data_IF_293916613154
#
_entry.id   IF_293916613154
#
_cell.length_a   1.000
_cell.length_b   1.000
_cell.length_c   1.000
_cell.angle_alpha   90.00
_cell.angle_beta   90.00
_cell.angle_gamma   90.00
#
_symmetry.space_group_name_H-M   'P 1'
#
loop_
_entity.id
_entity.type
_entity.pdbx_description
1 polymer ?
#
# COMPACT_ATOMS: atom_id res chain seq x y z
N UNK A 1 -29.12 -15.84 -5.23
CA UNK A 1 -28.22 -15.55 -4.27
C UNK A 1 -27.91 -16.86 -3.96
N UNK A 2 -26.39 -16.73 -4.28
CA UNK A 2 -25.67 -18.29 -3.35
C UNK A 2 -24.83 -17.59 -3.14
N UNK A 3 -24.99 -18.37 -1.28
CA UNK A 3 -24.21 -17.83 -0.26
C UNK A 3 -22.68 -18.81 -1.09
N UNK A 4 -21.96 -18.14 -1.99
CA UNK A 4 -20.48 -18.07 -1.96
C UNK A 4 -19.44 -17.92 -1.41
N UNK A 5 -19.74 -18.65 -0.03
CA UNK A 5 -18.33 -18.23 0.96
C UNK A 5 -17.41 -17.82 0.47
N UNK A 6 -16.46 -17.28 1.85
CA UNK A 6 -15.16 -17.14 0.96
C UNK A 6 -14.27 -18.27 0.26
N UNK A 7 -14.84 -19.24 0.83
CA UNK A 7 -13.84 -20.70 0.96
C UNK A 7 -14.02 -21.22 -0.55
N UNK A 8 -14.81 -21.00 -1.65
CA UNK A 8 -14.82 -21.34 -2.82
C UNK A 8 -13.75 -20.12 -3.88
N UNK A 9 -13.63 -19.33 -3.73
CA UNK A 9 -13.11 -18.28 -4.77
C UNK A 9 -11.55 -18.67 -4.11
N UNK A 10 -10.75 -18.64 -2.86
CA UNK A 10 -9.84 -18.88 -2.37
C UNK A 10 -9.03 -20.15 -3.10
N UNK A 11 -10.13 -21.77 -3.14
CA UNK A 11 -10.00 -23.22 -3.73
C UNK A 11 -8.91 -22.70 -5.03
N UNK A 12 -10.15 -21.33 -5.45
CA UNK A 12 -9.59 -21.36 -7.07
C UNK A 12 -8.16 -20.25 -7.20
N UNK A 13 -7.49 -19.82 -6.25
CA UNK A 13 -6.59 -18.89 -6.43
C UNK A 13 -7.26 -17.44 -6.90
N UNK A 14 -7.94 -17.14 -6.37
CA UNK A 14 -9.01 -16.09 -6.97
C UNK A 14 -9.83 -15.27 -5.33
N UNK A 15 -9.75 -14.37 -5.44
CA UNK A 15 -10.45 -13.40 -4.67
C UNK A 15 -11.53 -13.26 -4.68
N UNK A 16 -12.44 -12.96 -3.77
CA UNK A 16 -14.08 -12.68 -3.70
C UNK A 16 -14.55 -11.32 -4.55
N UNK A 17 -15.46 -11.62 -5.37
CA UNK A 17 -15.90 -9.85 -6.36
C UNK A 17 -16.95 -9.74 -5.71
N UNK A 18 -16.82 -8.99 -4.73
CA UNK A 18 -18.30 -8.81 -4.23
C UNK A 18 -19.44 -7.59 -5.86
N UNK A 19 -20.74 -8.02 -5.88
CA UNK A 19 -21.33 -7.03 -6.26
C UNK A 19 -21.75 -5.81 -5.97
N UNK A 20 -20.95 -4.84 -6.61
CA UNK A 20 -21.14 -3.46 -6.08
C UNK A 20 -21.85 -2.73 -6.85
N UNK A 21 -22.44 -1.80 -6.89
CA UNK A 21 -23.38 -0.48 -8.05
C UNK A 21 -22.36 1.25 -7.29
N UNK A 22 -21.18 1.47 -8.50
CA UNK A 22 -21.19 2.60 -8.74
C UNK A 22 -21.42 3.24 -9.68
N UNK A 23 -22.70 3.36 -10.07
CA UNK A 23 -23.10 4.09 -11.42
C UNK A 23 -23.37 5.50 -11.13
N UNK A 24 -23.56 5.77 -10.51
CA UNK A 24 -24.10 7.48 -9.65
C UNK A 24 -22.92 7.93 -9.06
N UNK A 25 -21.43 7.51 -9.43
CA UNK A 25 -20.44 7.93 -8.70
C UNK A 25 -20.44 8.07 -7.10
N UNK A 26 -20.84 6.51 -7.22
CA UNK A 26 -20.27 5.87 -5.52
C UNK A 26 -19.17 4.97 -5.21
N UNK A 27 -17.83 5.27 -6.10
CA UNK A 27 -17.19 4.46 -6.40
C UNK A 27 -15.78 5.09 -6.74
N UNK A 28 -14.72 4.90 -7.10
CA UNK A 28 -13.69 4.97 -7.48
C UNK A 28 -13.18 5.52 -9.09
N UNK A 29 -12.93 7.30 -8.87
CA UNK A 29 -12.45 7.80 -10.23
C UNK A 29 -11.04 7.59 -10.23
N UNK A 30 -10.12 7.39 -9.16
CA UNK A 30 -9.13 7.56 -9.57
C UNK A 30 -8.53 6.67 -7.93
N UNK A 31 -7.16 5.77 -7.68
CA UNK A 31 -6.45 5.26 -6.83
C UNK A 31 -4.91 5.62 -7.32
N UNK A 32 -4.10 6.58 -6.56
CA UNK A 32 -2.82 6.70 -6.80
C UNK A 32 -1.84 6.76 -5.80
N UNK A 33 -1.10 5.69 -5.78
CA UNK A 33 -0.34 5.85 -4.67
C UNK A 33 0.99 4.45 -5.28
N UNK A 34 2.04 5.04 -4.60
CA UNK A 34 3.74 4.55 -4.79
C UNK A 34 3.98 5.35 -6.25
N UNK A 35 3.69 4.05 -7.19
CA UNK A 35 4.53 4.11 -8.82
C UNK A 35 2.73 3.69 -9.62
N UNK A 36 1.54 3.28 -8.51
CA UNK A 36 0.51 3.08 -9.35
C UNK A 36 -0.28 4.32 -9.63
N UNK A 37 -0.08 4.80 -10.62
CA UNK A 37 -1.64 5.80 -11.21
C UNK A 37 -2.44 5.51 -12.02
N UNK A 38 -3.79 5.23 -11.27
CA UNK A 38 -4.91 4.81 -11.73
C UNK A 38 -6.26 5.93 -11.81
N UNK A 39 -5.69 7.05 -12.33
CA UNK A 39 -6.08 8.33 -12.16
C UNK A 39 -7.26 8.58 -13.41
N UNK A 40 -7.62 6.81 -13.82
CA UNK A 40 -9.01 7.32 -14.74
C UNK A 40 -9.57 5.76 -15.04
N UNK A 41 -9.85 5.00 -13.66
CA UNK A 41 -10.00 4.00 -13.21
C UNK A 41 -11.60 4.16 -13.52
N UNK A 42 -12.73 4.88 -13.00
CA UNK A 42 -13.81 4.60 -13.08
C UNK A 42 -15.04 4.00 -12.59
N UNK A 43 -16.18 3.88 -12.52
CA UNK A 43 -16.87 2.72 -12.50
C UNK A 43 -16.61 1.56 -13.25
N UNK A 44 -16.30 0.66 -12.46
CA UNK A 44 -15.56 -0.50 -12.84
C UNK A 44 -17.45 -1.62 -13.32
N UNK A 45 -17.02 -2.67 -14.26
CA UNK A 45 -18.47 -3.45 -14.54
C UNK A 45 -18.82 -4.29 -12.97
N UNK A 46 -20.14 -4.38 -12.42
CA UNK A 46 -20.52 -4.89 -11.07
C UNK A 46 -19.77 -4.14 -10.25
N UNK A 47 -19.40 -3.30 -10.11
CA UNK A 47 -18.39 -2.31 -8.67
C UNK A 47 -17.39 -3.25 -8.82
N UNK A 48 -16.18 -3.96 -9.68
CA UNK A 48 -15.35 -4.76 -9.46
C UNK A 48 -14.18 -4.61 -10.93
N UNK A 49 -13.15 -3.70 -9.76
CA UNK A 49 -12.16 -3.37 -11.19
C UNK A 49 -11.15 -4.04 -10.32
N UNK A 50 -10.09 -5.18 -11.37
CA UNK A 50 -9.43 -6.17 -11.27
C UNK A 50 -7.97 -5.16 -12.35
N UNK A 51 -7.05 -4.53 -11.29
CA UNK A 51 -6.24 -3.81 -11.99
C UNK A 51 -4.72 -4.49 -11.42
N UNK A 52 -4.85 -6.01 -11.21
CA UNK A 52 -3.82 -6.30 -10.58
C UNK A 52 -2.49 -6.46 -11.56
N UNK A 53 -2.52 -6.30 -12.92
CA UNK A 53 -1.17 -5.73 -13.90
C UNK A 53 -0.36 -4.58 -13.41
N UNK A 54 -1.32 -3.88 -12.81
CA UNK A 54 -0.69 -2.41 -11.77
C UNK A 54 0.10 -2.95 -10.66
N UNK A 55 1.34 -2.12 -10.43
CA UNK A 55 2.22 -2.54 -9.02
C UNK A 55 2.98 -1.42 -8.53
N UNK A 56 3.31 -2.07 -7.41
CA UNK A 56 4.31 -0.87 -6.92
C UNK A 56 5.20 -1.49 -5.99
N UNK A 57 6.65 -0.86 -5.26
CA UNK A 57 7.02 -1.44 -4.20
C UNK A 57 6.83 -0.73 -3.08
N UNK A 58 6.57 -1.53 -2.26
CA UNK A 58 6.24 -0.92 -0.74
C UNK A 58 7.50 -1.64 0.45
N UNK A 59 8.10 -0.53 0.92
CA UNK A 59 8.98 -1.36 1.72
C UNK A 59 8.26 -1.56 3.32
N UNK A 60 9.03 -2.38 4.09
CA UNK A 60 8.58 -2.72 5.54
C UNK A 60 8.98 -1.91 6.28
N UNK A 61 7.55 -1.26 6.92
CA UNK A 61 7.70 -0.21 8.25
C UNK A 61 7.63 1.31 7.57
N UNK A 62 7.65 1.22 6.06
CA UNK A 62 7.43 2.84 5.62
C UNK A 62 6.11 2.97 5.60
N UNK A 63 5.78 4.10 5.38
CA UNK A 63 4.07 4.81 5.19
C UNK A 63 3.78 5.55 3.88
N UNK A 64 3.17 5.11 3.29
CA UNK A 64 2.97 5.79 2.24
C UNK A 64 1.70 6.02 2.44
N UNK A 65 1.35 7.68 1.20
CA UNK A 65 -0.11 8.31 1.12
C UNK A 65 -0.84 7.95 -0.50
N UNK A 66 -1.65 7.75 -0.03
CA UNK A 66 -2.92 7.24 -0.72
C UNK A 66 -3.80 8.34 -1.41
N UNK A 67 -3.91 8.88 -2.33
CA UNK A 67 -4.87 9.61 -3.03
C UNK A 67 -6.08 8.80 -3.66
N UNK A 68 -7.16 9.46 -3.58
CA UNK A 68 -8.28 8.65 -4.11
C UNK A 68 -9.57 9.60 -4.67
N UNK A 69 -10.20 8.90 -5.51
CA UNK A 69 -11.00 10.40 -6.00
C UNK A 69 -12.41 9.35 -6.18
N UNK A 70 -13.68 10.19 -5.69
CA UNK A 70 -14.82 9.35 -5.89
C UNK A 70 -15.89 10.84 -6.82
N UNK A 71 -16.64 10.15 -7.02
CA UNK A 71 -18.05 11.34 -7.87
C UNK A 71 -18.78 11.77 -6.85
N UNK A 72 -18.81 11.16 -5.55
CA UNK A 72 -19.82 11.11 -4.73
C UNK A 72 -19.49 11.41 -3.46
N UNK A 73 -19.96 12.19 -2.50
CA UNK A 73 -19.68 12.28 -0.83
C UNK A 73 -19.51 11.14 -0.35
N UNK A 74 -19.40 11.35 1.29
CA UNK A 74 -19.60 10.07 2.05
C UNK A 74 -19.39 8.65 2.10
N UNK A 75 -17.75 9.29 1.16
CA UNK A 75 -17.83 7.30 0.76
C UNK A 75 -16.72 6.82 1.44
N UNK A 76 -17.00 5.84 2.79
CA UNK A 76 -16.14 5.63 3.34
C UNK A 76 -15.24 4.01 2.21
N UNK A 77 -14.02 4.26 2.76
CA UNK A 77 -13.05 3.56 1.70
C UNK A 77 -12.29 2.77 3.01
N UNK A 78 -11.95 1.25 2.85
CA UNK A 78 -10.94 0.40 3.65
C UNK A 78 -10.09 -0.58 2.54
N UNK A 79 -8.98 -0.22 3.30
CA UNK A 79 -7.71 -1.39 2.14
C UNK A 79 -7.29 -2.25 3.35
N UNK A 80 -6.80 -3.35 2.00
CA UNK A 80 -6.23 -4.60 3.24
C UNK A 80 -5.23 -4.99 2.06
N UNK A 81 -4.34 -5.59 2.48
CA UNK A 81 -3.37 -6.14 1.83
C UNK A 81 -2.77 -7.51 2.10
N UNK A 82 -3.40 -9.06 1.35
CA UNK A 82 -3.37 -10.20 1.42
C UNK A 82 -1.56 -10.75 1.77
N UNK A 83 -1.36 -9.83 3.11
CA UNK A 83 0.23 -10.71 3.23
C UNK A 83 0.18 -12.38 3.37
N UNK A 84 -0.60 -13.32 3.88
CA UNK A 84 -0.17 -14.43 3.54
C UNK A 84 -0.79 -15.02 2.34
N UNK A 85 -1.09 -14.34 1.18
CA UNK A 85 -1.44 -14.81 0.11
C UNK A 85 -2.74 -16.14 0.47
N UNK A 86 -3.52 -15.88 0.71
CA UNK A 86 -4.46 -17.48 0.94
C UNK A 86 -5.42 -16.55 0.17
N UNK A 87 -5.46 -15.53 -0.17
CA UNK A 87 -7.01 -14.69 -1.24
C UNK A 87 -8.58 -14.23 -0.36
N UNK A 88 -7.78 -14.53 0.88
CA UNK A 88 -8.87 -14.01 1.97
C UNK A 88 -8.65 -13.10 2.77
N UNK A 89 -9.22 -11.62 2.93
CA UNK A 89 -9.22 -10.56 3.57
C UNK A 89 -9.32 -10.70 4.98
N UNK A 90 -8.13 -10.30 5.88
CA UNK A 90 -8.75 -10.73 7.41
C UNK A 90 -8.55 -9.15 8.06
N UNK A 91 -9.16 -9.44 9.21
CA UNK A 91 -9.03 -8.08 9.95
C UNK A 91 -7.51 -7.51 10.81
N UNK A 92 -6.37 -8.30 10.31
CA UNK A 92 -5.22 -8.39 10.53
C UNK A 92 -4.47 -7.59 9.04
N UNK A 93 -5.00 -7.88 8.27
CA UNK A 93 -4.42 -7.36 6.83
C UNK A 93 -4.98 -5.83 6.61
N UNK A 94 -5.89 -5.37 7.21
CA UNK A 94 -6.46 -3.98 7.18
C UNK A 94 -5.24 -2.91 7.44
N UNK A 95 -5.06 -2.16 6.32
CA UNK A 95 -4.01 -1.06 6.20
C UNK A 95 -4.43 0.33 6.42
N UNK A 96 -5.61 0.31 5.73
CA UNK A 96 -6.47 1.48 6.04
C UNK A 96 -8.33 1.54 6.10
N UNK A 97 -8.10 1.79 7.40
CA UNK A 97 -9.85 1.63 8.24
C UNK A 97 -10.34 2.61 7.93
N UNK A 98 -11.73 2.57 7.13
CA UNK A 98 -13.00 3.45 7.43
C UNK A 98 -12.26 4.66 7.11
N UNK A 99 -11.57 5.53 6.46
CA UNK A 99 -11.10 6.55 5.68
C UNK A 99 -12.66 7.56 5.22
N UNK A 100 -13.19 8.40 5.60
CA UNK A 100 -14.27 9.20 4.96
C UNK A 100 -13.88 10.01 3.72
N UNK A 101 -14.24 10.09 2.34
CA UNK A 101 -13.77 10.78 1.44
C UNK A 101 -15.33 11.59 1.23
N UNK A 102 -15.65 13.25 0.77
CA UNK A 102 -16.37 13.98 0.59
C UNK A 102 -17.29 14.00 1.81
N UNK A 103 -17.06 14.04 3.45
CA UNK A 103 -17.96 13.47 4.64
C UNK A 103 -19.09 14.71 4.40
N UNK A 104 -20.28 14.51 4.52
CA UNK A 104 -21.26 15.10 4.44
C UNK A 104 -21.73 15.77 3.26
N UNK A 105 -20.73 15.59 2.02
CA UNK A 105 -20.88 16.51 0.70
C UNK A 105 -21.95 15.21 -0.13
N UNK A 106 -22.79 15.69 -1.66
CA UNK A 106 -23.27 15.25 -2.26
C UNK A 106 -22.69 14.82 -3.45
N UNK A 107 -23.65 14.98 -4.70
CA UNK A 107 -22.75 14.31 -5.56
C UNK A 107 -21.69 15.47 -6.74
N UNK A 108 -20.87 15.25 -6.95
CA UNK A 108 -19.34 15.61 -7.05
C UNK A 108 -18.38 15.28 -7.16
N UNK A 109 -17.35 15.73 -7.93
CA UNK A 109 -15.75 15.02 -7.54
C UNK A 109 -15.58 15.25 -5.76
N UNK A 110 -14.82 14.56 -5.34
CA UNK A 110 -14.03 14.53 -3.72
C UNK A 110 -12.90 14.11 -4.17
N UNK A 111 -11.90 14.67 -3.81
CA UNK A 111 -10.48 14.05 -3.26
C UNK A 111 -10.58 13.47 -2.04
N UNK A 112 -9.73 12.55 -1.90
CA UNK A 112 -9.33 12.22 -0.32
C UNK A 112 -7.89 11.92 -0.42
N UNK A 113 -6.91 11.96 0.69
CA UNK A 113 -5.44 11.25 0.63
C UNK A 113 -5.56 10.94 2.04
N UNK A 114 -5.73 9.76 2.24
CA UNK A 114 -4.97 8.98 3.56
C UNK A 114 -3.55 8.60 3.27
N UNK A 115 -2.84 7.96 4.75
CA UNK A 115 -1.84 6.69 4.55
C UNK A 115 -2.39 6.23 5.02
N UNK A 116 -1.23 4.91 4.95
CA UNK A 116 -1.47 3.27 5.30
C UNK A 116 0.32 2.96 5.59
N UNK A 117 0.25 2.46 6.71
CA UNK A 117 1.64 2.20 7.17
C UNK A 117 1.93 0.26 6.58
N UNK A 118 3.28 -0.02 5.87
CA UNK A 118 3.32 -1.52 5.88
C UNK A 118 3.90 -2.17 6.98
N UNK A 119 3.31 -2.80 7.87
CA UNK A 119 3.93 -3.83 8.88
C UNK A 119 5.53 -4.11 8.55
N UNK A 120 6.39 -3.55 9.51
CA UNK A 120 7.76 -3.95 9.80
C UNK A 120 8.24 -5.49 9.84
N UNK A 121 7.25 -6.09 10.02
CA UNK A 121 7.30 -7.92 9.73
C UNK A 121 6.58 -8.35 8.27
N UNK A 122 6.02 -7.53 7.68
CA UNK A 122 5.25 -7.92 6.38
C UNK A 122 5.95 -8.92 5.37
N UNK A 123 5.70 -9.78 5.28
CA UNK A 123 5.79 -10.60 4.43
C UNK A 123 6.36 -9.95 3.28
N UNK A 124 7.69 -10.60 2.75
CA UNK A 124 7.89 -9.84 1.40
C UNK A 124 7.58 -10.77 0.10
N UNK A 125 7.80 -10.04 -0.86
CA UNK A 125 7.08 -10.73 -2.22
C UNK A 125 5.84 -9.59 -2.86
N UNK A 126 5.35 -10.47 -3.64
CA UNK A 126 4.21 -9.98 -4.38
C UNK A 126 2.67 -10.43 -3.72
N UNK A 127 1.93 -9.39 -3.04
CA UNK A 127 0.88 -9.71 -2.37
C UNK A 127 -0.28 -8.78 -3.08
N UNK A 128 -1.97 -9.04 -3.67
CA UNK A 128 -2.81 -8.49 -3.58
C UNK A 128 -3.25 -7.14 -2.87
N UNK A 129 -3.48 -5.77 -3.02
CA UNK A 129 -4.12 -4.71 -1.95
C UNK A 129 -5.59 -4.48 -2.95
N UNK A 130 -6.68 -4.25 -2.08
CA UNK A 130 -7.82 -4.23 -2.49
C UNK A 130 -8.01 -3.12 -1.15
N UNK A 131 -8.73 -2.10 -2.13
CA UNK A 131 -9.20 -0.85 -1.49
C UNK A 131 -11.22 -1.59 -2.05
N UNK A 132 -12.02 -0.85 -0.77
CA UNK A 132 -13.39 -1.10 -1.31
C UNK A 132 -13.93 0.22 -0.75
N UNK A 133 -14.88 0.79 -1.32
CA UNK A 133 -15.57 1.86 -0.84
C UNK A 133 -17.41 1.58 -0.74
N UNK A 134 -17.68 2.33 0.65
CA UNK A 134 -18.95 1.94 0.81
C UNK A 134 -19.77 3.68 0.85
N UNK A 135 -21.11 4.04 0.60
CA UNK A 135 -21.41 4.76 0.51
C UNK A 135 -22.07 5.18 2.20
N UNK A 136 -22.09 6.05 2.72
CA UNK A 136 -22.69 6.58 4.01
C UNK A 136 -22.74 5.20 4.78
N UNK A 137 -21.95 4.03 4.71
CA UNK A 137 -21.90 3.44 5.35
C UNK A 137 -20.30 2.70 5.65
N UNK A 138 -19.99 2.41 6.72
CA UNK A 138 -18.65 1.72 7.18
C UNK A 138 -18.67 0.52 6.22
N UNK A 139 -17.51 0.30 5.20
CA UNK A 139 -17.42 -0.86 4.35
C UNK A 139 -16.73 -2.09 5.67
N UNK A 140 -17.63 -2.81 5.33
CA UNK A 140 -17.76 -4.04 6.17
C UNK A 140 -16.01 -5.16 5.90
N UNK A 141 -15.92 -5.27 7.35
CA UNK A 141 -14.67 -5.94 8.11
C UNK A 141 -14.34 -7.18 6.80
N UNK A 142 -15.33 -7.83 6.21
CA UNK A 142 -15.33 -9.01 5.27
C UNK A 142 -14.93 -8.17 4.24
N UNK A 143 -14.56 -8.27 3.27
CA UNK A 143 -14.36 -7.08 2.19
C UNK A 143 -15.29 -8.21 0.61
N UNK A 144 -15.58 -9.58 1.62
CA UNK A 144 -16.62 -10.13 0.21
C UNK A 144 -18.12 -9.78 0.38
N UNK A 145 -18.54 -9.16 1.40
CA UNK A 145 -19.88 -8.38 1.81
C UNK A 145 -20.19 -7.68 1.04
N UNK A 146 -21.08 -7.75 0.22
CA UNK A 146 -21.59 -6.74 -1.28
C UNK A 146 -21.75 -5.44 -0.26
N UNK A 147 -21.94 -4.20 -0.42
CA UNK A 147 -22.95 -2.92 -0.09
C UNK A 147 -23.72 -2.80 -1.29
N UNK A 148 -24.78 -1.86 -0.95
CA UNK A 148 -25.58 -1.27 -1.95
C UNK A 148 -24.69 -0.47 -3.40
N UNK A 149 -24.43 0.54 -2.48
CA UNK A 149 -23.37 1.38 -3.46
C UNK A 149 -21.67 1.48 -2.62
N UNK A 150 -21.11 1.70 -3.47
CA UNK A 150 -19.78 1.58 -3.68
C UNK A 150 -18.82 0.51 -4.66
N UNK A 151 -17.77 0.22 -4.48
CA UNK A 151 -16.55 -0.14 -5.94
C UNK A 151 -15.59 -1.09 -4.92
N UNK A 152 -14.92 -1.79 -5.47
CA UNK A 152 -13.57 -2.28 -5.35
C UNK A 152 -13.06 -2.38 -6.28
N UNK A 153 -11.59 -2.00 -5.74
CA UNK A 153 -10.66 -2.07 -6.94
C UNK A 153 -9.45 -2.73 -5.95
N UNK A 154 -8.52 -4.02 -6.97
CA UNK A 154 -7.76 -4.83 -6.99
C UNK A 154 -6.14 -4.11 -7.40
N UNK A 155 -4.72 -4.27 -6.86
CA UNK A 155 -3.80 -4.11 -7.55
C UNK A 155 -2.53 -5.30 -6.85
N UNK A 156 -1.70 -4.75 -7.82
CA UNK A 156 -0.35 -5.78 -7.14
C UNK A 156 0.74 -4.96 -6.30
N UNK A 157 1.39 -5.21 -4.94
CA UNK A 157 2.12 -4.25 -4.24
C UNK A 157 3.04 -5.76 -3.93
N UNK A 158 4.54 -5.05 -4.37
CA UNK A 158 5.72 -5.72 -4.03
C UNK A 158 6.27 -5.75 -3.03
N UNK A 159 6.04 -6.34 -1.28
CA UNK A 159 6.70 -5.59 -0.05
C UNK A 159 8.30 -5.88 -0.40
N UNK A 160 9.30 -5.33 -0.30
CA UNK A 160 10.58 -5.25 -0.51
C UNK A 160 11.33 -5.00 1.11
N UNK A 161 12.49 -5.09 1.48
CA UNK A 161 13.04 -5.09 2.32
C UNK A 161 13.06 -3.08 2.98
N UNK A 162 12.84 -3.17 3.95
CA UNK A 162 13.30 -1.44 4.10
C UNK A 162 14.85 -1.25 4.03
N UNK A 163 15.30 -0.25 3.09
CA UNK A 163 16.96 0.06 2.83
C UNK A 163 17.26 0.58 4.08
N UNK A 164 16.14 0.64 5.18
CA UNK A 164 16.52 2.04 6.04
C UNK A 164 18.27 0.88 7.04
N UNK A 165 19.33 2.24 6.98
CA UNK A 165 19.88 2.55 7.59
C UNK A 165 20.09 2.48 8.66
N UNK A 166 20.42 1.61 9.50
CA UNK A 166 19.98 1.11 11.14
C UNK A 166 20.66 2.47 11.45
N UNK A 167 20.17 3.31 12.21
CA UNK A 167 20.92 4.58 12.99
C UNK A 167 21.66 4.02 13.88
N UNK A 168 21.90 3.02 14.20
CA UNK A 168 22.22 2.29 15.45
C UNK A 168 23.94 1.90 14.32
N UNK A 169 24.62 1.70 13.03
CA UNK A 169 25.39 1.26 13.14
C UNK A 169 26.39 2.51 12.44
N UNK A 170 25.94 3.59 12.06
CA UNK A 170 25.86 4.80 11.88
C UNK A 170 27.06 5.96 13.28
N UNK A 171 25.97 5.11 14.76
CA UNK A 171 26.53 6.09 15.48
C UNK A 171 27.74 5.66 16.51
N UNK A 172 28.21 4.43 15.51
CA UNK A 172 29.46 4.23 16.10
C UNK A 172 31.00 4.02 15.32
N UNK A 173 30.65 4.88 14.17
CA UNK A 173 31.74 4.66 12.67
C UNK A 173 32.58 6.40 13.15
N UNK A 174 33.37 6.21 13.50
CA UNK A 174 34.32 6.99 13.62
C UNK A 174 35.11 7.49 12.56
N UNK A 175 35.40 8.72 12.07
CA UNK A 175 36.72 8.94 10.32
C UNK A 175 37.15 9.92 11.34
N UNK A 176 38.94 10.06 10.91
CA UNK A 176 39.42 10.96 11.44
C UNK A 176 40.99 10.98 10.83
N UNK A 177 41.73 12.25 10.85
CA UNK A 177 41.16 13.04 11.01
C UNK A 177 40.29 13.76 9.74
N UNK A 178 38.92 14.99 10.18
CA UNK A 178 38.40 15.23 9.05
C UNK A 178 38.24 16.68 9.06
N UNK A 179 38.88 17.48 8.03
CA UNK A 179 39.14 16.98 6.97
C UNK A 179 40.55 16.18 7.04
N UNK A 180 40.63 15.51 6.39
CA UNK A 180 42.31 14.30 6.03
C UNK A 180 43.13 15.55 6.18
N UNK A 181 44.20 15.54 7.25
CA UNK A 181 45.92 16.09 6.72
C UNK A 181 46.46 15.07 7.35
N UNK A 182 47.36 15.42 5.56
CA UNK A 182 48.31 13.97 5.41
C UNK A 182 47.85 12.66 4.72
N UNK A 183 48.48 11.45 4.66
CA UNK A 183 48.16 10.65 3.53
C UNK A 183 47.30 9.41 4.37
N UNK A 184 46.69 9.72 5.89
CA UNK A 184 46.42 8.55 6.85
C UNK A 184 45.07 8.81 6.95
N UNK A 185 44.01 8.10 6.77
CA UNK A 185 42.85 8.35 7.61
C UNK A 185 42.57 7.17 8.78
N UNK A 186 42.01 6.98 9.89
CA UNK A 186 41.65 6.37 10.93
C UNK A 186 39.81 5.93 10.92
N UNK A 187 39.67 4.65 10.63
CA UNK A 187 38.60 4.77 10.30
C UNK A 187 37.98 3.53 11.98
N UNK A 188 37.19 4.49 12.72
CA UNK A 188 36.86 3.52 14.20
C UNK A 188 35.39 2.75 13.87
N UNK A 189 35.53 1.52 14.34
CA UNK A 189 34.14 0.95 14.07
C UNK A 189 33.95 0.53 15.74
N UNK A 190 32.93 0.39 16.36
CA UNK A 190 32.66 -0.32 17.36
C UNK A 190 31.97 -1.57 17.60
N UNK A 191 31.52 -1.86 15.84
CA UNK A 191 31.16 -2.98 15.55
C UNK A 191 32.03 -4.15 15.39
N UNK A 192 31.80 -5.34 15.92
CA UNK A 192 32.70 -6.48 15.79
C UNK A 192 32.88 -7.55 14.39
N UNK A 193 33.59 -7.57 13.96
CA UNK A 193 33.92 -8.09 12.42
C UNK A 193 34.56 -7.55 11.31
N UNK A 194 34.70 -8.49 10.03
CA UNK A 194 35.17 -7.71 9.10
C UNK A 194 34.78 -6.77 8.81
N UNK A 195 35.29 -5.78 8.00
CA UNK A 195 34.83 -3.96 7.65
C UNK A 195 35.38 -4.09 5.95
N UNK A 196 34.58 -4.02 5.03
CA UNK A 196 34.84 -3.36 3.95
C UNK A 196 35.06 -2.24 3.48
N UNK A 197 35.83 -1.21 3.21
CA UNK A 197 35.75 -0.05 2.93
C UNK A 197 36.49 0.42 1.28
N UNK A 198 35.56 0.62 0.94
CA UNK A 198 35.63 1.77 -0.20
C UNK A 198 35.67 3.12 -0.27
N UNK A 199 37.01 3.90 -1.12
CA UNK A 199 37.04 5.35 -1.24
C UNK A 199 36.70 6.03 -2.40
N UNK A 200 36.07 6.85 -2.93
CA UNK A 200 35.43 7.43 -3.95
C UNK A 200 35.94 9.07 -4.51
N UNK A 201 36.33 9.16 -4.89
CA UNK A 201 36.09 10.86 -5.39
C UNK A 201 34.80 11.99 -5.44
N UNK A 202 34.77 12.80 -5.81
CA UNK A 202 33.34 13.39 -6.07
C UNK A 202 32.78 13.27 -7.38
N UNK A 203 33.32 12.33 -8.25
CA UNK A 203 33.43 11.39 -9.64
C UNK A 203 33.25 10.25 -9.36
N UNK A 204 32.59 9.68 -8.38
CA UNK A 204 32.44 8.51 -8.28
C UNK A 204 33.63 7.83 -8.56
N UNK A 205 34.96 8.12 -9.00
CA UNK A 205 36.39 7.34 -9.17
C UNK A 205 37.19 6.40 -7.91
N UNK A 206 37.50 5.27 -7.93
CA UNK A 206 37.89 4.36 -6.85
C UNK A 206 39.46 4.76 -6.51
#
# INVERSE_FOLDING_TARGET
GGNDGPDQWSTLGLTCQPALNCTVGDGFNSIVFGDIDNSDSGCSANGFGNFTDLSTDLAQGDTYDVSMETGYGDQHVRAWIDFNDDYNYTADEIVLDNYIIGEGQGSGTHTGTAQFTIPADATLGSHYIRFASAWQTGVPDNPCEATSWGETEEYTVNIVESLGISDVDLLNLRIYPNPVDGNNVTILSSVSGDKFVEVFDINGRK
#
